data_IF_034068249022
#
_entry.id   IF_034068249022
#
_cell.length_a   1.000
_cell.length_b   1.000
_cell.length_c   1.000
_cell.angle_alpha   90.00
_cell.angle_beta   90.00
_cell.angle_gamma   90.00
#
_symmetry.space_group_name_H-M   'P 1'
#
loop_
_entity.id
_entity.type
_entity.pdbx_description
1 polymer ?
#
# COMPACT_ATOMS: atom_id res chain seq x y z
N UNK A 1 13.77 -3.25 6.33
CA UNK A 1 13.46 -1.97 5.52
C UNK A 1 14.93 -1.16 5.53
N UNK A 2 15.69 -0.73 4.56
CA UNK A 2 16.65 -0.40 4.65
C UNK A 2 16.71 1.34 4.84
N UNK A 3 15.24 2.06 4.76
CA UNK A 3 15.06 3.17 5.56
C UNK A 3 15.17 3.28 6.63
N UNK A 4 14.63 2.12 7.32
CA UNK A 4 14.33 2.12 8.50
C UNK A 4 15.45 2.31 9.73
N UNK A 5 16.42 0.79 8.85
CA UNK A 5 17.26 0.95 9.49
C UNK A 5 18.66 1.79 9.69
N UNK A 6 18.30 2.93 8.60
CA UNK A 6 19.49 4.40 8.73
C UNK A 6 18.89 5.24 9.59
N UNK A 7 17.48 4.97 9.35
CA UNK A 7 16.63 5.70 10.96
C UNK A 7 16.55 5.97 12.06
N UNK A 8 17.12 4.32 12.45
CA UNK A 8 16.93 3.78 13.77
C UNK A 8 18.58 4.27 13.86
N UNK A 9 19.68 3.38 13.34
CA UNK A 9 21.03 4.33 13.75
C UNK A 9 21.59 5.88 14.03
N UNK A 10 20.81 6.53 12.68
CA UNK A 10 21.21 8.07 13.03
C UNK A 10 20.31 8.78 13.99
N UNK A 11 19.21 8.26 14.38
CA UNK A 11 18.51 8.96 15.17
C UNK A 11 17.53 8.15 16.48
N UNK A 12 18.68 7.39 17.07
CA UNK A 12 18.24 6.37 18.03
C UNK A 12 17.85 7.11 19.65
N UNK A 13 19.13 8.35 19.45
CA UNK A 13 18.71 8.80 20.95
C UNK A 13 18.28 10.25 20.71
N UNK A 14 18.62 11.10 19.63
CA UNK A 14 18.08 12.20 19.53
C UNK A 14 17.34 12.47 18.08
N UNK A 15 16.61 13.53 18.33
CA UNK A 15 15.53 14.48 17.11
C UNK A 15 16.68 15.47 16.34
N UNK A 16 18.27 15.43 16.40
CA UNK A 16 18.75 16.42 15.80
C UNK A 16 18.84 16.12 14.64
N UNK A 17 18.45 17.36 13.55
CA UNK A 17 19.11 17.39 12.04
C UNK A 17 20.56 17.40 11.34
N UNK A 18 21.15 16.07 11.43
CA UNK A 18 22.15 15.42 11.23
C UNK A 18 22.46 15.04 9.55
N UNK A 19 20.92 15.09 8.96
CA UNK A 19 21.36 14.60 7.44
C UNK A 19 20.10 14.99 6.70
N UNK A 20 19.91 16.19 6.05
CA UNK A 20 18.92 17.20 5.88
C UNK A 20 18.21 16.01 4.52
N UNK A 21 19.34 16.00 3.61
CA UNK A 21 19.21 15.38 2.50
C UNK A 21 18.35 14.13 2.26
N UNK A 22 19.09 13.17 3.21
CA UNK A 22 18.47 12.09 3.76
C UNK A 22 16.97 12.09 3.82
N UNK A 23 16.36 13.09 4.81
CA UNK A 23 15.04 13.05 5.21
C UNK A 23 14.23 13.63 3.48
N UNK A 24 14.69 14.61 2.85
CA UNK A 24 14.07 14.81 1.72
C UNK A 24 14.00 13.62 0.86
N UNK A 25 15.15 12.69 0.36
CA UNK A 25 14.56 12.00 0.03
C UNK A 25 13.78 10.90 0.59
N UNK A 26 13.91 10.26 1.33
CA UNK A 26 13.02 9.60 2.51
C UNK A 26 11.28 10.06 1.73
N UNK A 27 10.76 11.74 2.28
CA UNK A 27 10.04 12.31 2.48
C UNK A 27 9.36 12.18 0.84
N UNK A 28 10.14 12.05 0.02
CA UNK A 28 9.91 11.91 -1.83
C UNK A 28 9.41 10.52 -1.98
N UNK A 29 10.38 9.69 -1.49
CA UNK A 29 10.12 8.19 -2.02
C UNK A 29 8.86 7.56 -1.45
N UNK A 30 7.93 8.39 -0.21
CA UNK A 30 6.83 7.70 0.10
C UNK A 30 6.03 6.21 0.02
N UNK A 31 6.86 5.61 1.04
CA UNK A 31 6.82 4.04 0.59
C UNK A 31 5.78 3.22 1.05
N UNK A 32 4.53 4.11 1.73
CA UNK A 32 3.29 3.93 2.54
C UNK A 32 2.14 3.57 1.52
N UNK A 33 2.48 4.22 0.14
CA UNK A 33 1.16 4.50 -0.68
C UNK A 33 1.28 3.06 -1.82
N UNK A 34 2.92 3.45 -2.47
CA UNK A 34 3.15 2.58 -2.66
C UNK A 34 3.06 0.70 -2.43
N UNK A 35 3.39 0.52 -0.88
CA UNK A 35 3.11 -0.80 -0.63
C UNK A 35 1.62 -1.35 -0.72
N UNK A 36 0.43 -0.06 -0.44
CA UNK A 36 -0.97 -0.63 -0.83
C UNK A 36 -0.86 -1.17 -2.20
N UNK A 37 -0.90 -0.48 -2.74
CA UNK A 37 -0.90 -0.69 -4.36
C UNK A 37 -0.41 -1.79 -4.86
N UNK A 38 0.80 -2.01 -4.40
CA UNK A 38 1.48 -3.59 -4.73
C UNK A 38 0.68 -4.87 -4.21
N UNK A 39 0.21 -4.53 -2.97
CA UNK A 39 -0.53 -5.58 -2.67
C UNK A 39 -1.93 -5.97 -3.03
N UNK A 40 -2.75 -4.87 -3.56
CA UNK A 40 -4.09 -4.84 -4.16
C UNK A 40 -3.40 -5.70 -5.26
N UNK A 41 -2.39 -4.65 -6.67
CA UNK A 41 -1.95 -5.72 -7.51
C UNK A 41 -1.79 -6.87 -7.76
N UNK A 42 -0.76 -7.63 -6.52
CA UNK A 42 -0.81 -8.95 -6.32
C UNK A 42 -2.31 -9.39 -5.89
N UNK A 43 -3.24 -9.13 -5.24
CA UNK A 43 -4.40 -9.89 -4.62
C UNK A 43 -5.36 -10.02 -6.42
N UNK A 44 -5.26 -8.76 -7.31
CA UNK A 44 -5.81 -8.83 -8.31
C UNK A 44 -5.13 -10.09 -9.16
N UNK A 45 -3.77 -9.76 -9.66
CA UNK A 45 -2.54 -11.08 -10.28
C UNK A 45 -3.00 -12.23 -10.23
N UNK A 46 -3.56 -12.56 -8.40
CA UNK A 46 -3.59 -13.82 -8.25
C UNK A 46 -5.28 -13.97 -8.76
N UNK A 47 -6.47 -13.36 -8.53
CA UNK A 47 -7.77 -13.65 -9.34
C UNK A 47 -7.75 -13.64 -10.88
N UNK A 48 -6.73 -13.39 -11.19
CA UNK A 48 -7.23 -13.24 -12.28
C UNK A 48 -6.45 -14.96 -13.24
N UNK A 49 -5.52 -15.20 -12.49
CA UNK A 49 -4.89 -16.20 -12.53
C UNK A 49 -5.82 -17.69 -12.45
N UNK A 50 -6.45 -17.44 -11.47
CA UNK A 50 -7.92 -18.44 -11.11
C UNK A 50 -8.87 -18.29 -11.56
N UNK A 51 -9.43 -17.30 -12.49
CA UNK A 51 -10.45 -16.72 -14.13
C UNK A 51 -10.29 -17.91 -14.57
N UNK A 52 -11.36 -18.59 -15.49
CA UNK A 52 -11.77 -20.10 -16.39
C UNK A 52 -10.99 -19.18 -17.37
N UNK A 53 -10.43 -17.80 -18.03
CA UNK A 53 -10.65 -17.08 -19.33
C UNK A 53 -8.67 -17.42 -18.96
N UNK A 54 -7.88 -17.64 -18.05
CA UNK A 54 -6.51 -17.49 -18.11
C UNK A 54 -6.06 -18.82 -19.32
N UNK A 55 -6.83 -19.43 -19.65
CA UNK A 55 -6.14 -20.79 -20.80
C UNK A 55 -6.45 -19.94 -22.07
N UNK A 56 -7.45 -19.23 -22.36
CA UNK A 56 -7.26 -18.43 -23.56
C UNK A 56 -6.75 -16.89 -23.26
N UNK A 57 -6.03 -16.63 -22.49
CA UNK A 57 -5.17 -15.41 -22.71
C UNK A 57 -3.71 -14.97 -23.86
N UNK A 58 -4.10 -14.29 -24.43
CA UNK A 58 -3.36 -14.16 -25.43
C UNK A 58 -1.97 -13.49 -25.29
N UNK A 59 -1.14 -12.92 -25.68
CA UNK A 59 0.31 -12.31 -25.23
C UNK A 59 0.04 -10.89 -25.18
N UNK A 60 -0.91 -10.66 -26.15
CA UNK A 60 -1.22 -8.97 -26.05
C UNK A 60 -2.19 -8.60 -24.45
N UNK A 61 -3.03 -9.43 -23.97
CA UNK A 61 -3.30 -9.54 -23.25
C UNK A 61 -2.88 -9.38 -21.47
N UNK A 62 -1.92 -10.21 -21.63
CA UNK A 62 -0.77 -10.25 -21.12
C UNK A 62 0.17 -8.97 -20.83
N UNK A 63 0.41 -8.23 -21.62
CA UNK A 63 1.12 -7.25 -21.93
C UNK A 63 0.19 -6.08 -21.17
N UNK A 64 -0.96 -5.83 -21.63
CA UNK A 64 -1.82 -5.04 -21.41
C UNK A 64 -2.34 -5.19 -19.76
N UNK A 65 -2.15 -6.07 -19.19
CA UNK A 65 -2.06 -6.34 -17.57
C UNK A 65 -1.30 -5.97 -16.93
N UNK A 66 -0.15 -6.23 -17.16
CA UNK A 66 1.48 -5.99 -17.00
C UNK A 66 1.70 -4.54 -16.47
N UNK A 67 1.07 -3.66 -18.01
CA UNK A 67 1.35 -2.23 -17.90
C UNK A 67 0.30 -1.86 -16.83
N UNK A 68 -0.94 -2.73 -16.85
CA UNK A 68 -2.11 -1.46 -15.96
C UNK A 68 -1.54 -1.83 -14.41
N UNK A 69 -0.81 -2.94 -14.13
CA UNK A 69 -0.08 -2.92 -12.95
C UNK A 69 0.94 -2.57 -12.35
N UNK A 70 1.82 -2.29 -13.70
CA UNK A 70 2.79 -0.93 -13.72
C UNK A 70 2.04 0.45 -13.51
N UNK A 71 1.12 0.76 -13.92
CA UNK A 71 0.54 2.02 -14.46
C UNK A 71 -0.11 1.86 -12.67
N UNK A 72 -0.76 1.10 -11.77
CA UNK A 72 -1.13 1.23 -10.96
C UNK A 72 -0.48 1.48 -9.67
N UNK A 73 0.87 0.68 -9.83
CA UNK A 73 2.03 0.38 -9.06
C UNK A 73 2.58 1.07 -8.17
N UNK A 74 3.23 2.15 -9.76
CA UNK A 74 3.77 3.33 -9.94
C UNK A 74 3.34 4.96 -10.11
N UNK A 75 2.72 4.81 -11.06
CA UNK A 75 1.26 5.92 -11.57
C UNK A 75 0.73 6.44 -10.16
N UNK A 76 -0.06 5.25 -9.60
CA UNK A 76 -0.96 6.55 -8.83
C UNK A 76 -0.38 6.81 -7.36
N UNK A 77 0.88 6.02 -7.09
CA UNK A 77 1.96 6.36 -6.02
C UNK A 77 2.77 7.72 -6.35
N UNK A 78 2.89 7.74 -7.58
CA UNK A 78 3.45 8.68 -8.20
C UNK A 78 2.46 10.06 -8.32
N UNK A 79 1.53 10.19 -9.17
CA UNK A 79 0.60 11.47 -8.74
C UNK A 79 0.10 11.61 -7.14
N UNK A 80 0.29 11.06 -6.31
CA UNK A 80 0.05 10.81 -4.89
C UNK A 80 0.90 12.05 -4.41
N UNK A 81 2.37 11.19 -4.47
CA UNK A 81 3.38 11.75 -4.47
C UNK A 81 3.74 13.33 -4.47
N UNK A 82 3.03 13.76 -6.20
CA UNK A 82 3.27 14.97 -6.57
C UNK A 82 1.92 16.10 -5.90
N UNK A 83 1.24 15.44 -5.82
CA UNK A 83 -0.27 15.97 -4.56
C UNK A 83 0.43 16.00 -3.29
N UNK A 84 1.25 15.57 -2.72
CA UNK A 84 1.56 15.67 -1.70
C UNK A 84 1.96 16.93 -0.97
N UNK A 85 2.92 18.26 -2.12
CA UNK A 85 3.08 18.94 -2.11
C UNK A 85 1.94 20.14 -1.58
N UNK A 86 0.70 19.57 -1.96
CA UNK A 86 -0.38 20.81 -1.79
C UNK A 86 -1.14 20.54 0.02
N UNK A 87 -0.68 19.59 0.69
CA UNK A 87 -1.32 19.51 2.38
C UNK A 87 0.01 19.38 2.99
N UNK A 88 0.99 19.41 2.67
CA UNK A 88 2.72 19.41 3.73
C UNK A 88 2.67 20.59 3.90
N UNK A 89 2.59 20.59 5.03
CA UNK A 89 3.03 21.82 6.20
C UNK A 89 4.81 22.22 6.24
N UNK A 90 5.15 21.47 6.44
CA UNK A 90 6.35 21.42 6.48
C UNK A 90 7.52 20.37 5.84
N UNK A 91 8.79 20.81 5.49
CA UNK A 91 9.63 19.49 4.42
C UNK A 91 9.99 18.65 5.05
N UNK A 92 9.76 18.40 6.13
CA UNK A 92 10.02 16.92 7.16
C UNK A 92 9.93 17.37 9.01
N UNK A 93 9.07 16.25 9.41
CA UNK A 93 9.65 16.17 10.98
C UNK A 93 10.30 14.81 11.24
N UNK A 94 11.02 15.35 12.11
CA UNK A 94 11.88 14.30 13.07
C UNK A 94 11.14 14.01 14.33
N UNK A 95 11.57 12.37 14.44
CA UNK A 95 11.16 11.59 15.75
C UNK A 95 11.56 11.28 16.33
N UNK A 96 12.05 11.08 17.68
CA UNK A 96 13.24 10.62 18.30
C UNK A 96 13.14 8.95 17.91
N UNK A 97 14.11 8.15 17.67
CA UNK A 97 13.52 6.86 17.37
C UNK A 97 13.06 6.22 16.14
N UNK A 98 12.24 7.34 15.76
CA UNK A 98 12.05 6.97 14.04
C UNK A 98 12.61 7.38 12.82
N UNK A 99 13.05 8.73 13.06
CA UNK A 99 14.07 9.43 12.06
C UNK A 99 12.90 10.30 11.47
N UNK A 100 13.29 10.89 10.13
CA UNK A 100 12.67 11.24 9.10
C UNK A 100 11.12 10.64 8.78
N UNK A 101 10.24 11.82 9.07
CA UNK A 101 8.72 11.58 8.72
C UNK A 101 8.40 12.92 7.89
N UNK A 102 7.51 12.52 6.57
CA UNK A 102 6.68 13.32 6.18
C UNK A 102 5.34 14.06 6.99
N UNK A 103 4.90 15.05 7.11
CA UNK A 103 3.99 16.25 8.01
C UNK A 103 3.01 16.40 6.59
N UNK A 104 2.16 16.24 7.73
CA UNK A 104 0.69 16.41 7.46
C UNK A 104 -0.05 17.38 7.69
N UNK A 105 -1.05 17.84 7.46
CA UNK A 105 -2.60 18.31 8.36
C UNK A 105 -3.29 18.06 7.35
N UNK A 106 -4.28 18.05 8.52
CA UNK A 106 -5.81 17.36 8.00
C UNK A 106 -6.76 18.46 7.84
N UNK A 107 -7.00 18.30 6.49
CA UNK A 107 -7.56 18.90 5.52
C UNK A 107 -8.18 18.00 4.44
N UNK A 108 -9.25 18.66 3.79
CA UNK A 108 -10.45 18.41 3.06
C UNK A 108 -8.96 17.55 1.26
N UNK A 109 -8.17 17.82 0.74
CA UNK A 109 -7.13 17.83 -0.02
C UNK A 109 -6.26 16.15 0.65
N UNK A 110 -6.33 16.30 1.97
CA UNK A 110 -5.60 15.11 2.61
C UNK A 110 -6.34 13.97 2.67
N UNK A 111 -7.91 14.18 3.13
CA UNK A 111 -8.41 13.03 3.04
C UNK A 111 -8.77 12.23 1.65
N UNK A 112 -8.84 13.42 0.65
CA UNK A 112 -9.03 12.87 -0.96
C UNK A 112 -8.08 11.83 -1.44
N UNK A 113 -6.68 12.88 -1.17
CA UNK A 113 -5.41 11.73 -1.18
C UNK A 113 -4.70 11.38 -1.19
N UNK A 114 -4.97 11.31 0.20
CA UNK A 114 -4.37 10.29 1.20
C UNK A 114 -4.95 9.10 2.00
N UNK A 115 -6.37 9.79 2.59
CA UNK A 115 -7.00 9.01 3.34
C UNK A 115 -8.08 7.55 2.96
N UNK A 116 -8.01 8.41 1.41
CA UNK A 116 -9.55 7.50 0.46
C UNK A 116 -8.62 6.41 0.30
N UNK A 117 -7.91 6.74 -0.23
CA UNK A 117 -6.84 5.51 -1.22
C UNK A 117 -6.90 3.89 -0.26
N UNK A 118 -6.50 3.67 0.86
CA UNK A 118 -6.41 2.85 1.94
C UNK A 118 -7.66 2.34 1.85
N UNK A 119 -8.51 3.00 2.02
CA UNK A 119 -9.98 1.77 2.13
C UNK A 119 -10.25 1.03 0.88
N UNK A 120 -10.27 2.60 -0.36
CA UNK A 120 -9.96 1.91 -1.57
C UNK A 120 -9.31 0.59 -2.26
N UNK A 121 -8.03 0.25 -1.76
CA UNK A 121 -7.04 -0.90 -2.07
C UNK A 121 -7.45 -1.82 -1.13
N UNK A 122 -7.82 -1.28 0.18
CA UNK A 122 -8.35 -2.64 0.86
C UNK A 122 -9.54 -3.39 0.71
N UNK A 123 -10.48 -2.73 0.60
CA UNK A 123 -11.94 -2.98 -0.26
C UNK A 123 -11.80 -3.93 -1.11
N UNK A 124 -11.27 -3.40 -2.63
CA UNK A 124 -10.73 -3.60 -4.14
C UNK A 124 -9.81 -5.15 -3.38
N UNK A 125 -9.30 -5.58 -2.42
CA UNK A 125 -8.29 -6.82 -2.37
C UNK A 125 -8.96 -7.91 -1.68
N UNK A 126 -9.74 -7.16 -0.75
CA UNK A 126 -10.60 -7.99 -0.20
C UNK A 126 -11.49 -8.83 -1.03
N UNK A 127 -12.32 -8.00 -2.29
CA UNK A 127 -13.37 -8.82 -2.61
C UNK A 127 -12.71 -9.72 -4.13
N UNK A 128 -11.92 -8.95 -4.33
CA UNK A 128 -10.33 -10.18 -5.32
C UNK A 128 -10.06 -11.20 -4.46
N UNK A 129 -9.64 -11.42 -3.26
CA UNK A 129 -9.49 -12.61 -2.27
C UNK A 129 -10.36 -13.38 -2.00
N UNK A 130 -11.82 -13.12 -1.86
CA UNK A 130 -12.75 -13.55 -1.65
C UNK A 130 -13.07 -14.54 -2.98
N UNK A 131 -12.99 -13.50 -3.81
CA UNK A 131 -13.27 -14.31 -5.36
C UNK A 131 -12.21 -15.89 -5.37
N UNK A 132 -11.06 -15.29 -5.58
CA UNK A 132 -9.77 -16.38 -5.18
C UNK A 132 -10.71 -17.19 -4.54
N UNK A 133 -10.50 -17.25 -3.27
CA UNK A 133 -11.03 -18.14 -2.50
C UNK A 133 -12.36 -19.25 -2.84
N UNK A 134 -13.64 -18.21 -3.12
CA UNK A 134 -14.55 -18.95 -3.40
C UNK A 134 -14.46 -20.04 -5.00
N UNK A 135 -13.64 -19.36 -5.92
CA UNK A 135 -13.35 -20.21 -7.22
C UNK A 135 -12.42 -21.42 -6.82
N UNK A 136 -11.50 -21.36 -6.19
CA UNK A 136 -10.51 -22.29 -5.65
C UNK A 136 -11.63 -23.73 -4.82
N UNK A 137 -12.24 -23.05 -4.08
CA UNK A 137 -13.59 -24.07 -3.39
C UNK A 137 -14.66 -24.67 -4.35
N UNK A 138 -15.09 -24.05 -5.14
CA UNK A 138 -16.03 -24.82 -6.55
C UNK A 138 -15.53 -25.41 -7.35
N UNK A 139 -13.99 -25.28 -7.32
CA UNK A 139 -13.35 -25.87 -8.84
C UNK A 139 -12.44 -27.08 -7.83
N UNK A 140 -12.27 -27.14 -6.99
CA UNK A 140 -12.51 -28.71 -6.02
C UNK A 140 -13.32 -28.87 -5.59
N UNK A 141 -14.77 -28.68 -5.44
CA UNK A 141 -16.18 -29.23 -5.34
C UNK A 141 -16.09 -30.40 -7.04
N UNK A 142 -16.00 -29.53 -7.78
CA UNK A 142 -15.91 -29.83 -9.43
C UNK A 142 -14.98 -31.08 -9.66
N UNK A 143 -13.28 -31.17 -9.34
CA UNK A 143 -12.29 -32.06 -8.74
C UNK A 143 -12.71 -33.34 -8.30
N UNK A 144 -13.37 -33.15 -6.91
CA UNK A 144 -13.51 -34.11 -6.10
C UNK A 144 -14.09 -35.59 -6.81
N UNK A 145 -14.60 -35.60 -8.06
CA UNK A 145 -14.89 -36.40 -8.58
C UNK A 145 -13.82 -37.38 -9.60
N UNK A 146 -12.62 -36.78 -10.02
CA UNK A 146 -11.68 -36.95 -10.93
C UNK A 146 -10.51 -36.97 -10.70
N UNK A 147 -9.97 -36.46 -9.26
CA UNK A 147 -8.83 -36.92 -8.84
C UNK A 147 -8.09 -38.19 -8.53
N UNK A 148 -9.44 -39.24 -8.66
CA UNK A 148 -8.78 -40.50 -8.69
C UNK A 148 -7.94 -41.33 -9.92
N UNK A 149 -7.34 -40.07 -11.24
CA UNK A 149 -7.15 -40.66 -11.99
C UNK A 149 -5.96 -40.22 -12.82
N UNK A 150 -5.29 -38.93 -12.84
CA UNK A 150 -4.58 -38.45 -13.59
C UNK A 150 -3.72 -37.29 -13.47
N UNK A 151 -2.16 -37.42 -13.37
CA UNK A 151 -1.24 -36.96 -13.79
C UNK A 151 -1.38 -35.35 -13.16
N UNK A 152 -1.54 -34.48 -12.16
CA UNK A 152 -1.57 -33.16 -11.61
C UNK A 152 -0.89 -32.82 -10.33
N UNK A 153 0.09 -33.34 -9.81
CA UNK A 153 0.98 -32.66 -8.91
C UNK A 153 1.54 -31.54 -8.65
N UNK A 154 1.62 -30.94 -9.65
CA UNK A 154 2.38 -30.01 -9.99
C UNK A 154 1.33 -28.73 -9.99
N UNK A 155 0.25 -28.96 -10.39
CA UNK A 155 -0.85 -27.76 -10.24
C UNK A 155 -1.41 -27.70 -8.73
N UNK A 156 -1.49 -29.03 -7.99
CA UNK A 156 -2.40 -28.94 -6.70
C UNK A 156 -1.57 -28.04 -5.81
N UNK A 157 0.11 -28.14 -5.71
CA UNK A 157 0.45 -26.99 -5.24
C UNK A 157 0.86 -25.66 -5.32
N UNK A 158 0.71 -25.14 -6.61
CA UNK A 158 0.40 -24.00 -6.89
C UNK A 158 -0.99 -23.52 -6.03
N UNK A 159 -2.18 -24.37 -6.47
CA UNK A 159 -3.27 -24.11 -5.50
C UNK A 159 -3.45 -23.91 -4.67
N UNK A 160 -2.87 -24.89 -3.70
CA UNK A 160 -2.37 -24.43 -2.27
C UNK A 160 -1.70 -23.32 -1.67
N UNK A 161 -0.63 -22.80 -2.50
CA UNK A 161 -0.28 -21.73 -1.88
C UNK A 161 -0.92 -20.08 -2.79
N UNK A 162 -1.68 -20.37 -4.07
CA UNK A 162 -2.53 -18.93 -3.83
C UNK A 162 -3.85 -19.21 -2.93
N UNK A 163 -4.34 -19.98 -2.24
CA UNK A 163 -5.48 -20.14 -1.67
C UNK A 163 -4.60 -19.75 0.04
N UNK A 164 -3.84 -20.12 0.50
CA UNK A 164 -2.88 -20.11 1.58
C UNK A 164 -2.65 -18.09 1.58
N UNK A 165 -2.02 -17.79 0.30
CA UNK A 165 -2.08 -16.51 0.71
C UNK A 165 -3.35 -15.35 0.28
N UNK A 166 -4.06 -16.04 -0.25
CA UNK A 166 -5.46 -15.23 0.10
C UNK A 166 -6.12 -15.25 1.17
N UNK A 167 -6.25 -16.12 2.08
CA UNK A 167 -6.77 -16.89 3.26
C UNK A 167 -5.80 -15.62 4.40
N UNK A 168 -4.70 -16.16 4.38
CA UNK A 168 -3.95 -15.17 5.23
C UNK A 168 -4.07 -13.12 4.77
N UNK A 169 -4.08 -12.86 3.75
CA UNK A 169 -4.12 -11.35 3.12
C UNK A 169 -5.75 -11.08 4.15
N UNK A 170 -6.95 -12.08 3.65
CA UNK A 170 -8.20 -12.11 4.11
C UNK A 170 -7.94 -11.96 6.20
N UNK A 171 -7.29 -12.63 6.57
CA UNK A 171 -7.70 -12.67 7.63
C UNK A 171 -6.01 -11.40 8.70
N UNK A 172 -4.93 -11.06 7.79
CA UNK A 172 -4.28 -10.71 8.70
C UNK A 172 -4.04 -9.08 7.85
N UNK A 173 -4.05 -9.51 6.10
CA UNK A 173 -4.07 -7.81 5.66
C UNK A 173 -5.50 -6.95 5.25
N UNK A 174 -6.63 -7.46 5.71
CA UNK A 174 -7.87 -6.72 5.90
C UNK A 174 -7.83 -6.35 7.26
N UNK A 175 -7.37 -6.59 8.61
CA UNK A 175 -7.63 -6.21 9.79
C UNK A 175 -6.51 -5.24 9.93
N UNK A 176 -5.11 -5.76 9.38
CA UNK A 176 -4.24 -4.27 9.76
C UNK A 176 -4.48 -3.09 8.61
N UNK A 177 -4.95 -3.62 7.55
CA UNK A 177 -5.29 -2.23 6.76
C UNK A 177 -6.14 -1.08 7.48
N UNK A 178 -7.44 -1.76 8.22
CA UNK A 178 -8.34 -0.97 8.84
C UNK A 178 -7.80 -0.94 9.71
N UNK A 179 -6.94 -1.34 10.60
CA UNK A 179 -6.06 -0.66 12.31
C UNK A 179 -5.28 0.14 12.09
N UNK A 180 -4.48 0.41 10.72
CA UNK A 180 -3.67 1.22 10.35
C UNK A 180 -4.09 2.83 9.66
N UNK A 181 -5.71 2.42 9.55
CA UNK A 181 -6.20 3.59 9.05
C UNK A 181 -6.95 4.20 10.17
N UNK A 182 -7.25 3.28 11.12
CA UNK A 182 -7.82 4.03 12.50
C UNK A 182 -7.01 4.76 13.65
N UNK A 183 -5.75 4.30 12.98
CA UNK A 183 -4.33 4.97 13.91
C UNK A 183 -4.08 6.23 13.15
N UNK A 184 -4.12 5.96 11.76
CA UNK A 184 -4.18 7.08 11.33
C UNK A 184 -5.25 8.50 11.47
N UNK A 185 -6.46 8.07 11.65
CA UNK A 185 -7.65 8.63 11.61
C UNK A 185 -7.15 9.32 13.07
N UNK A 186 -6.75 8.49 13.98
CA UNK A 186 -6.54 8.99 15.10
C UNK A 186 -5.53 10.00 16.06
N UNK A 187 -4.77 9.63 15.20
CA UNK A 187 -2.94 10.67 15.42
C UNK A 187 -3.27 11.66 14.70
N UNK A 188 -3.94 11.62 13.67
CA UNK A 188 -4.52 13.00 12.40
C UNK A 188 -4.71 14.17 13.17
N UNK A 189 -4.44 14.64 13.80
CA UNK A 189 -5.09 16.28 14.73
C UNK A 189 -6.37 16.60 13.74
N UNK A 190 -6.78 17.84 14.74
CA UNK A 190 -7.76 18.47 14.64
C UNK A 190 -7.93 18.67 13.07
N UNK A 191 -9.04 18.46 12.45
CA UNK A 191 -9.80 18.54 11.07
C UNK A 191 -9.51 20.32 11.09
N UNK A 192 -8.67 21.23 9.93
CA UNK A 192 -8.65 22.21 9.89
C UNK A 192 -9.33 22.67 8.12
N UNK A 193 -9.68 24.27 8.34
CA UNK A 193 -10.25 24.77 6.76
C UNK A 193 -8.85 24.34 5.84
N UNK A 194 -8.84 24.69 4.43
CA UNK A 194 -8.28 24.45 3.88
C UNK A 194 -7.65 26.24 3.11
N UNK A 195 -6.12 26.12 3.54
CA UNK A 195 -5.76 27.59 3.33
C UNK A 195 -4.33 27.20 3.12
N UNK A 196 -4.01 27.57 1.45
CA UNK A 196 -2.71 27.72 1.01
C UNK A 196 -1.71 28.19 1.72
N UNK A 197 -1.97 29.39 2.15
CA UNK A 197 -0.92 30.31 2.91
C UNK A 197 -0.84 30.11 4.71
N UNK A 198 -1.78 29.77 5.11
CA UNK A 198 -1.81 28.96 6.70
C UNK A 198 -1.18 28.08 6.65
N UNK A 199 -0.99 26.54 5.68
CA UNK A 199 -0.33 25.69 5.24
C UNK A 199 1.19 25.68 5.19
N UNK A 200 1.60 26.63 4.05
CA UNK A 200 2.76 27.32 3.65
C UNK A 200 3.75 28.13 4.63
N UNK A 201 2.67 28.35 5.40
CA UNK A 201 3.35 29.29 6.44
C UNK A 201 4.68 29.28 7.19
N UNK A 202 4.49 27.94 7.47
CA UNK A 202 5.88 27.06 8.09
C UNK A 202 6.92 26.12 7.18
N UNK A 203 6.85 26.30 6.13
CA UNK A 203 7.56 25.99 5.21
C UNK A 203 9.32 26.26 5.18
N UNK A 204 9.30 27.23 5.43
CA UNK A 204 10.84 27.71 5.78
C UNK A 204 11.38 27.83 6.79
N UNK A 205 10.58 27.18 7.78
CA UNK A 205 11.19 26.99 9.03
C UNK A 205 12.14 25.43 9.57
N UNK A 206 12.55 25.33 10.11
CA UNK A 206 13.28 24.16 11.13
C UNK A 206 12.58 23.07 10.89
N UNK A 207 13.06 21.75 10.95
CA UNK A 207 12.24 20.71 11.29
C UNK A 207 11.84 20.35 12.24
N UNK A 208 10.20 20.12 12.40
CA UNK A 208 9.56 20.05 13.53
C UNK A 208 10.18 18.64 14.51
N UNK A 209 10.49 19.42 15.68
CA UNK A 209 11.10 17.62 15.99
C UNK A 209 10.23 17.44 17.41
N UNK A 210 9.87 16.24 17.54
CA UNK A 210 8.94 15.61 18.46
C UNK A 210 9.75 14.66 19.40
N UNK A 211 10.31 15.57 20.73
CA UNK A 211 11.19 14.36 21.82
C UNK A 211 10.59 13.35 21.77
#
# INVERSE_FOLDING_TARGET
>A
NLIGFINAVVWYNDAVDRAPVWCDIQVIVGTSVGRMAAVFCIARFLADIVSPRATAITRQDRRRRAIHDYLLSFGVPGVIMACHVLYQPNRYSLIRGVGCTATQVMTWPTLVLRTIWSPLFATGGTLYSAYTVYRLIRHRRNFGRVVAGAHSALTTSRFIRLGAVSIAYLCVGVPLSMWSTIVNVRSSGRYYDYSWAYIHSAWKVHPVTYS
#
